data_IF_679970277138
#
_entry.id   IF_679970277138
#
_cell.length_a   1.000
_cell.length_b   1.000
_cell.length_c   1.000
_cell.angle_alpha   90.00
_cell.angle_beta   90.00
_cell.angle_gamma   90.00
#
_symmetry.space_group_name_H-M   'P 1'
#
loop_
_entity.id
_entity.type
_entity.pdbx_description
1 polymer ?
#
# COMPACT_ATOMS: atom_id res chain seq x y z
N UNK A 1 -27.28 -31.56 -18.47
CA UNK A 1 -26.71 -30.43 -18.34
C UNK A 1 -27.19 -29.29 -19.50
N UNK A 2 -27.42 -28.03 -19.20
CA UNK A 2 -28.41 -27.69 -20.61
C UNK A 2 -27.34 -26.62 -21.37
N UNK A 3 -27.35 -26.57 -22.44
CA UNK A 3 -26.23 -25.64 -23.08
C UNK A 3 -26.60 -24.87 -22.69
N UNK A 4 -26.64 -23.59 -22.15
CA UNK A 4 -26.62 -22.68 -21.20
C UNK A 4 -25.50 -22.63 -20.37
N UNK A 5 -25.53 -24.01 -19.41
CA UNK A 5 -24.57 -24.00 -18.30
C UNK A 5 -23.00 -24.06 -18.79
N UNK A 6 -22.71 -24.62 -19.61
CA UNK A 6 -21.51 -24.90 -20.74
C UNK A 6 -21.12 -23.56 -21.10
N UNK A 7 -22.20 -22.52 -21.86
CA UNK A 7 -21.30 -21.61 -22.20
C UNK A 7 -20.75 -20.70 -20.94
N UNK A 8 -21.97 -20.76 -19.59
CA UNK A 8 -21.85 -19.93 -18.88
C UNK A 8 -20.62 -20.35 -18.16
N UNK A 9 -19.77 -21.40 -18.01
CA UNK A 9 -18.89 -22.17 -17.59
C UNK A 9 -17.27 -21.97 -18.86
N UNK A 10 -17.74 -21.74 -19.80
CA UNK A 10 -16.56 -21.13 -21.15
C UNK A 10 -16.50 -19.87 -20.56
N UNK A 11 -17.59 -18.96 -20.42
CA UNK A 11 -16.88 -17.78 -20.10
C UNK A 11 -16.63 -17.34 -19.06
N UNK A 12 -17.15 -18.04 -17.70
CA UNK A 12 -16.31 -17.78 -16.53
C UNK A 12 -14.78 -17.77 -16.37
N UNK A 13 -14.04 -19.08 -17.00
CA UNK A 13 -13.30 -19.32 -17.20
C UNK A 13 -12.05 -18.02 -17.13
N UNK A 14 -11.87 -17.41 -18.71
CA UNK A 14 -11.42 -16.18 -18.94
C UNK A 14 -11.56 -14.98 -18.05
N UNK A 15 -12.60 -14.83 -17.36
CA UNK A 15 -12.90 -14.13 -16.10
C UNK A 15 -12.06 -13.80 -15.19
N UNK A 16 -12.52 -15.07 -14.53
CA UNK A 16 -11.08 -15.65 -13.64
C UNK A 16 -10.28 -15.64 -13.60
N UNK A 17 -9.38 -15.99 -14.67
CA UNK A 17 -8.01 -15.64 -15.33
C UNK A 17 -7.44 -14.40 -15.68
N UNK A 18 -8.39 -13.30 -15.76
CA UNK A 18 -8.41 -12.11 -15.97
C UNK A 18 -8.46 -11.24 -14.28
N UNK A 19 -9.28 -11.58 -13.74
CA UNK A 19 -9.10 -10.63 -12.73
C UNK A 19 -8.13 -11.80 -11.35
N UNK A 20 -7.38 -12.36 -12.01
CA UNK A 20 -6.13 -13.18 -11.24
C UNK A 20 -4.99 -12.30 -11.54
N UNK A 21 -4.83 -12.34 -13.20
CA UNK A 21 -3.96 -11.08 -13.57
C UNK A 21 -4.18 -10.08 -13.37
N UNK A 22 -5.28 -9.62 -12.95
CA UNK A 22 -5.01 -8.35 -12.92
C UNK A 22 -4.53 -8.14 -11.19
N UNK A 23 -5.24 -8.97 -10.35
CA UNK A 23 -4.55 -9.08 -9.25
C UNK A 23 -3.09 -9.29 -8.82
N UNK A 24 -2.35 -10.12 -9.53
CA UNK A 24 -0.94 -10.17 -9.39
C UNK A 24 -0.37 -9.06 -10.08
N UNK A 25 -1.06 -8.56 -11.18
CA UNK A 25 -0.04 -7.19 -11.46
C UNK A 25 -0.37 -6.15 -10.69
N UNK A 26 -1.24 -5.62 -10.28
CA UNK A 26 -1.91 -4.66 -9.12
C UNK A 26 -0.91 -5.17 -7.75
N UNK A 27 -0.50 -6.29 -7.50
CA UNK A 27 0.05 -6.46 -5.99
C UNK A 27 1.39 -6.05 -6.55
N UNK A 28 1.83 -6.71 -7.78
CA UNK A 28 3.29 -6.72 -7.93
C UNK A 28 3.67 -4.90 -8.06
N UNK A 29 2.63 -4.17 -8.70
CA UNK A 29 3.10 -2.51 -8.45
C UNK A 29 2.85 -2.10 -7.04
N UNK A 30 2.40 -2.89 -6.83
CA UNK A 30 2.01 -1.93 -5.28
C UNK A 30 3.04 -2.36 -4.48
N UNK A 31 3.40 -3.73 -4.12
CA UNK A 31 4.63 -4.09 -3.19
C UNK A 31 6.02 -3.67 -3.68
N UNK A 32 6.30 -3.81 -5.53
CA UNK A 32 7.39 -3.14 -5.93
C UNK A 32 7.47 -1.91 -6.25
N UNK A 33 6.31 -1.24 -5.99
CA UNK A 33 6.47 0.46 -5.55
C UNK A 33 7.40 0.32 -3.97
N UNK A 34 6.85 -0.15 -3.25
CA UNK A 34 7.20 -0.22 -1.98
C UNK A 34 8.63 -0.47 -1.67
N UNK A 35 9.23 -1.47 -2.53
CA UNK A 35 10.45 -1.71 -2.29
C UNK A 35 11.09 -0.50 -2.79
N UNK A 36 10.89 0.20 -4.28
CA UNK A 36 11.45 1.12 -4.62
C UNK A 36 11.73 2.52 -3.93
N UNK A 37 9.97 2.64 -3.03
CA UNK A 37 10.77 4.00 -1.95
C UNK A 37 11.49 3.00 -1.20
N UNK A 38 11.43 2.41 -0.60
CA UNK A 38 12.83 1.72 0.12
C UNK A 38 14.26 2.22 -0.17
N UNK A 39 14.11 1.70 -1.71
CA UNK A 39 15.55 2.30 -2.47
C UNK A 39 16.07 3.55 -2.37
N UNK A 40 15.07 4.33 -3.25
CA UNK A 40 15.13 5.07 -3.29
C UNK A 40 15.01 5.93 -1.78
N UNK A 41 14.83 5.67 -0.67
CA UNK A 41 14.79 6.55 0.85
C UNK A 41 16.18 6.32 1.28
N UNK A 42 17.31 5.18 1.07
CA UNK A 42 18.48 4.55 1.45
C UNK A 42 19.32 5.23 0.42
N UNK A 43 19.07 5.58 -0.59
CA UNK A 43 19.93 6.61 -1.42
C UNK A 43 19.84 8.01 -1.65
N UNK A 44 18.62 8.53 -0.94
CA UNK A 44 18.28 9.57 -1.05
C UNK A 44 19.43 10.13 0.47
N UNK A 45 19.03 9.30 1.30
CA UNK A 45 19.57 10.12 2.73
C UNK A 45 21.35 9.76 2.54
N UNK A 46 21.39 9.13 1.43
CA UNK A 46 23.17 8.95 1.36
C UNK A 46 23.89 10.11 0.64
N UNK A 47 22.99 10.41 -0.45
CA UNK A 47 23.45 11.55 -1.50
C UNK A 47 23.28 12.71 -1.73
N UNK A 48 21.87 13.27 -1.10
CA UNK A 48 20.98 14.57 -0.84
C UNK A 48 21.02 15.00 0.13
N UNK A 49 21.14 16.77 0.03
CA UNK A 49 21.30 17.21 1.14
C UNK A 49 19.74 17.33 1.73
N UNK A 50 19.60 18.08 3.32
CA UNK A 50 18.21 17.71 3.64
C UNK A 50 16.85 18.27 3.07
N UNK A 51 17.56 19.08 2.09
CA UNK A 51 16.36 20.12 1.47
C UNK A 51 15.67 19.47 0.19
N UNK A 52 16.81 19.40 -0.63
CA UNK A 52 16.80 18.34 -1.81
C UNK A 52 16.08 16.98 -0.84
N UNK A 53 16.28 16.47 -0.40
CA UNK A 53 15.32 15.20 -0.19
C UNK A 53 14.17 15.20 0.15
N UNK A 54 13.83 16.45 1.13
CA UNK A 54 12.60 17.18 0.98
C UNK A 54 11.62 17.33 -0.69
N UNK A 55 12.79 18.20 -1.17
CA UNK A 55 12.00 18.09 -2.43
C UNK A 55 11.49 16.78 -3.28
N UNK A 56 12.33 16.01 -3.19
CA UNK A 56 12.75 14.87 -3.88
C UNK A 56 11.53 13.95 -3.54
N UNK A 57 11.55 13.53 -2.06
CA UNK A 57 10.49 12.56 -1.71
C UNK A 57 8.93 13.38 -1.76
N UNK A 58 8.53 15.41 -2.04
CA UNK A 58 7.61 15.58 -2.13
C UNK A 58 6.96 15.04 -3.47
N UNK A 59 8.51 15.22 -4.45
CA UNK A 59 8.21 14.63 -5.94
C UNK A 59 7.50 13.55 -5.86
N UNK A 60 8.43 12.48 -5.16
CA UNK A 60 8.14 10.73 -5.64
C UNK A 60 6.55 10.61 -5.26
N UNK A 61 6.31 11.10 -4.04
CA UNK A 61 4.95 11.18 -3.54
C UNK A 61 3.96 11.83 -4.41
N UNK A 62 4.21 12.74 -5.30
CA UNK A 62 2.92 13.45 -5.74
C UNK A 62 2.56 12.38 -7.23
N UNK A 63 3.87 11.66 -7.57
CA UNK A 63 4.07 11.01 -8.91
C UNK A 63 3.20 9.47 -8.68
N UNK A 64 4.01 9.11 -7.98
CA UNK A 64 3.93 8.06 -7.36
C UNK A 64 2.39 7.29 -6.38
N UNK A 65 2.03 8.56 -5.84
CA UNK A 65 0.81 8.34 -4.90
C UNK A 65 -0.53 7.79 -5.33
N UNK A 66 -0.62 8.20 -6.48
CA UNK A 66 -2.04 7.95 -7.24
C UNK A 66 -1.92 6.46 -7.92
N UNK A 67 -0.51 6.16 -8.37
CA UNK A 67 -0.24 5.23 -9.00
C UNK A 67 -0.11 3.79 -8.05
N UNK A 68 0.20 4.14 -6.96
CA UNK A 68 0.55 3.15 -6.23
C UNK A 68 -0.98 3.18 -5.20
N UNK A 69 -2.10 3.43 -5.30
CA UNK A 69 -3.18 4.09 -5.11
C UNK A 69 -4.26 3.34 -5.80
N UNK A 70 -4.03 3.59 -6.87
CA UNK A 70 -4.80 2.62 -7.90
C UNK A 70 -4.37 1.30 -7.51
N UNK A 71 -2.77 0.94 -7.41
CA UNK A 71 -2.96 -0.75 -7.72
C UNK A 71 -3.31 -1.19 -6.50
N UNK A 72 -3.16 -0.68 -5.39
CA UNK A 72 -4.22 -1.18 -4.19
C UNK A 72 -5.42 -1.32 -4.26
N UNK A 73 -5.90 0.06 -4.66
CA UNK A 73 -7.44 -0.44 -4.95
C UNK A 73 -7.88 -1.59 -5.80
N UNK A 74 -7.29 -1.40 -7.06
CA UNK A 74 -7.41 -2.62 -7.82
C UNK A 74 -6.92 -4.53 -7.71
N UNK A 75 -6.11 -4.45 -6.83
CA UNK A 75 -5.68 -5.27 -5.46
C UNK A 75 -6.66 -5.87 -5.03
N UNK A 76 -7.44 -4.97 -4.19
CA UNK A 76 -8.26 -5.35 -3.35
C UNK A 76 -9.27 -5.51 -3.76
N UNK A 77 -10.25 -4.36 -5.06
CA UNK A 77 -11.34 -4.94 -5.86
C UNK A 77 -11.32 -6.56 -6.58
N UNK A 78 -10.40 -6.32 -7.03
CA UNK A 78 -10.02 -8.16 -7.78
C UNK A 78 -9.80 -8.90 -6.26
N UNK A 79 -9.33 -8.88 -5.24
CA UNK A 79 -9.33 -10.17 -4.25
C UNK A 79 -10.55 -9.96 -4.00
N UNK A 80 -11.30 -9.40 -3.45
CA UNK A 80 -12.75 -9.41 -3.18
C UNK A 80 -13.54 -10.16 -4.16
N UNK A 81 -13.83 -9.46 -5.17
CA UNK A 81 -14.33 -10.33 -6.25
C UNK A 81 -14.43 -11.72 -6.13
N UNK A 82 -12.81 -11.92 -6.25
CA UNK A 82 -12.55 -13.84 -6.19
C UNK A 82 -12.66 -14.36 -4.66
N UNK A 83 -12.82 -13.43 -3.46
CA UNK A 83 -12.72 -13.98 -2.38
C UNK A 83 -14.54 -14.02 -2.23
N UNK A 84 -15.39 -13.59 -2.97
CA UNK A 84 -16.78 -13.87 -3.26
C UNK A 84 -17.50 -14.81 -3.98
N UNK A 85 -16.30 -15.53 -3.89
CA UNK A 85 -16.50 -17.24 -4.55
C UNK A 85 -16.28 -18.45 -3.74
N UNK A 86 -15.40 -17.73 -2.81
CA UNK A 86 -14.87 -18.99 -1.64
C UNK A 86 -15.87 -18.83 -0.35
N UNK A 87 -16.31 -20.15 0.18
CA UNK A 87 -16.93 -20.28 1.25
C UNK A 87 -16.37 -19.69 2.85
N UNK A 88 -17.19 -18.89 3.38
CA UNK A 88 -16.72 -17.71 4.75
C UNK A 88 -15.75 -19.17 5.78
N UNK A 89 -14.82 -18.71 5.98
CA UNK A 89 -13.53 -19.79 7.01
C UNK A 89 -12.85 -18.45 7.31
N UNK A 90 -12.12 -19.26 8.32
CA UNK A 90 -11.27 -18.41 9.29
C UNK A 90 -10.15 -18.37 8.03
N UNK A 91 -9.61 -18.08 6.99
CA UNK A 91 -8.72 -17.97 6.50
C UNK A 91 -9.00 -16.76 5.61
N UNK A 92 -10.25 -16.68 5.24
CA UNK A 92 -11.34 -15.76 4.31
C UNK A 92 -11.35 -14.30 5.36
N UNK A 93 -11.55 -14.67 7.19
CA UNK A 93 -12.25 -13.79 7.87
C UNK A 93 -10.89 -13.08 8.22
N UNK A 94 -9.45 -13.77 7.99
CA UNK A 94 -8.22 -13.42 8.63
C UNK A 94 -7.79 -12.46 7.26
N UNK A 95 -7.82 -13.39 6.11
CA UNK A 95 -7.29 -11.90 5.15
C UNK A 95 -8.28 -10.66 4.65
N UNK A 96 -9.23 -10.96 4.98
CA UNK A 96 -10.32 -9.54 4.93
C UNK A 96 -9.88 -8.85 6.64
N UNK A 97 -9.61 -8.93 7.40
CA UNK A 97 -9.16 -8.42 8.78
C UNK A 97 -7.79 -7.83 8.13
N UNK A 98 -6.76 -8.86 7.83
CA UNK A 98 -5.55 -7.92 7.37
C UNK A 98 -6.15 -6.99 6.38
N UNK A 99 -6.59 -7.36 5.08
CA UNK A 99 -7.14 -6.12 4.04
C UNK A 99 -7.61 -4.92 4.90
N UNK A 100 -8.15 -4.96 5.69
CA UNK A 100 -8.89 -3.72 6.42
C UNK A 100 -7.96 -3.09 7.37
N UNK A 101 -6.91 -3.76 7.91
CA UNK A 101 -5.88 -3.19 8.44
C UNK A 101 -5.07 -2.37 7.42
N UNK A 102 -4.37 -3.11 6.39
CA UNK A 102 -4.25 -2.14 5.45
C UNK A 102 -4.36 -1.08 4.96
N UNK A 103 -5.70 -1.40 4.83
CA UNK A 103 -6.51 0.28 3.60
C UNK A 103 -6.69 0.94 5.39
N UNK A 104 -6.65 0.55 6.25
CA UNK A 104 -6.83 1.68 7.59
C UNK A 104 -5.33 2.38 7.76
N UNK A 105 -4.54 1.43 7.86
CA UNK A 105 -2.80 1.84 8.05
C UNK A 105 -2.02 2.41 7.06
N UNK A 106 -2.90 2.39 5.85
CA UNK A 106 -2.65 3.35 4.44
C UNK A 106 -3.32 4.66 4.37
N UNK A 107 -4.35 5.14 4.67
CA UNK A 107 -5.37 6.08 5.21
C UNK A 107 -4.36 6.76 6.21
N UNK A 108 -3.88 6.16 7.39
CA UNK A 108 -3.25 6.87 8.09
C UNK A 108 -1.95 7.46 7.85
N UNK A 109 -1.29 6.58 6.89
CA UNK A 109 -0.17 6.83 6.34
C UNK A 109 -0.21 8.41 5.61
N UNK A 110 -1.02 8.25 5.01
CA UNK A 110 -1.44 9.32 3.91
C UNK A 110 -1.73 10.56 4.92
N UNK A 111 -2.43 10.34 5.86
CA UNK A 111 -2.60 11.52 6.95
C UNK A 111 -1.43 12.14 7.70
N UNK A 112 -0.49 11.47 8.08
CA UNK A 112 0.90 11.74 8.42
C UNK A 112 1.37 11.96 7.61
N UNK A 113 1.73 11.95 6.70
CA UNK A 113 2.25 12.49 5.43
C UNK A 113 1.86 14.04 5.30
N UNK A 114 0.55 14.05 4.96
CA UNK A 114 0.17 15.56 4.60
C UNK A 114 0.30 16.55 6.35
N UNK A 115 0.37 16.21 7.19
CA UNK A 115 0.76 16.57 8.79
C UNK A 115 2.16 16.79 8.64
N UNK A 116 3.09 15.71 8.00
CA UNK A 116 4.29 16.08 8.55
C UNK A 116 4.68 17.34 7.64
N UNK A 117 4.06 17.16 6.32
CA UNK A 117 4.55 18.44 5.72
C UNK A 117 4.41 19.64 5.87
N UNK A 118 3.36 19.93 6.35
CA UNK A 118 2.80 21.14 7.23
C UNK A 118 3.88 21.18 8.48
N UNK A 119 4.37 20.44 9.49
CA UNK A 119 4.72 20.59 10.53
C UNK A 119 6.25 21.14 9.91
N UNK A 120 6.92 20.21 9.13
CA UNK A 120 8.28 20.88 8.13
C UNK A 120 8.39 22.10 7.78
N UNK A 121 7.49 22.26 7.39
CA UNK A 121 7.15 23.43 6.59
C UNK A 121 7.47 24.66 7.70
N UNK A 122 6.44 24.65 8.93
CA UNK A 122 6.72 25.34 10.38
C UNK A 122 7.81 25.66 11.04
N UNK A 123 8.63 24.49 11.20
CA UNK A 123 10.18 24.26 11.47
C UNK A 123 10.94 25.18 10.73
N UNK A 124 10.86 25.13 9.35
CA UNK A 124 11.46 25.99 8.14
C UNK A 124 11.63 27.87 8.86
N UNK A 125 10.20 27.67 9.03
CA UNK A 125 9.81 29.56 9.38
C UNK A 125 10.12 29.79 10.82
N UNK A 126 10.51 28.61 12.19
CA UNK A 126 11.49 29.18 13.24
C UNK A 126 12.48 27.74 13.39
N UNK A 127 13.66 28.09 12.83
CA UNK A 127 14.74 27.34 13.19
C UNK A 127 15.21 26.98 14.75
N UNK A 128 14.79 27.80 15.28
CA UNK A 128 15.11 28.03 16.63
C UNK A 128 14.23 27.23 17.83
N UNK A 129 13.05 26.46 17.23
CA UNK A 129 12.02 26.05 17.91
C UNK A 129 12.69 24.32 18.23
N UNK A 130 12.92 24.47 19.76
CA UNK A 130 13.17 22.86 20.12
C UNK A 130 12.02 22.26 20.04
N UNK A 131 10.92 22.67 20.03
CA UNK A 131 9.65 21.98 20.63
C UNK A 131 9.34 21.27 18.88
N UNK A 132 8.96 22.07 17.92
CA UNK A 132 9.45 22.08 16.46
C UNK A 132 10.01 20.98 16.19
N UNK A 133 11.32 21.11 16.21
CA UNK A 133 12.18 19.75 16.18
C UNK A 133 12.13 18.85 16.41
N UNK A 134 11.20 18.50 17.82
CA UNK A 134 10.81 17.63 19.07
C UNK A 134 9.67 16.92 18.08
N UNK A 135 8.41 17.48 17.65
CA UNK A 135 7.80 17.32 17.16
C UNK A 135 8.03 16.46 15.59
N UNK A 136 8.95 17.07 14.87
CA UNK A 136 9.30 16.73 13.53
C UNK A 136 9.87 15.48 14.13
N UNK A 137 11.14 14.78 14.89
CA UNK A 137 11.61 13.88 15.21
C UNK A 137 10.39 12.66 15.45
N UNK A 138 9.57 12.83 16.43
CA UNK A 138 8.36 12.04 16.66
C UNK A 138 7.61 11.53 15.87
N UNK A 139 7.41 12.62 14.75
CA UNK A 139 6.57 12.31 13.82
C UNK A 139 7.28 11.06 12.54
N UNK A 140 8.66 11.88 12.39
CA UNK A 140 9.06 10.65 11.56
C UNK A 140 9.34 9.48 11.82
N UNK A 141 9.25 8.84 13.43
CA UNK A 141 9.82 7.65 14.18
C UNK A 141 8.24 7.11 13.60
N UNK A 142 7.35 7.56 13.96
CA UNK A 142 5.69 6.97 13.89
C UNK A 142 5.27 7.17 12.02
N UNK A 143 5.68 7.57 11.23
CA UNK A 143 6.25 7.73 10.05
C UNK A 143 7.12 6.15 9.56
N UNK A 144 8.14 6.07 10.14
CA UNK A 144 8.68 4.94 10.27
C UNK A 144 7.82 3.79 10.39
N UNK A 145 7.08 3.59 11.91
CA UNK A 145 6.54 2.42 12.51
C UNK A 145 5.31 2.36 11.52
N UNK A 146 4.76 3.39 10.78
CA UNK A 146 3.40 3.21 9.94
C UNK A 146 3.70 2.87 8.32
N UNK A 147 5.19 2.47 7.63
CA UNK A 147 5.69 2.32 6.80
C UNK A 147 6.02 0.66 6.80
N UNK A 148 6.56 0.48 8.20
CA UNK A 148 7.09 -1.27 8.15
C UNK A 148 5.49 -1.64 8.66
N UNK A 149 4.37 -1.28 9.35
CA UNK A 149 3.29 -2.00 9.56
C UNK A 149 2.61 -1.96 7.89
N UNK A 150 2.57 -1.05 7.06
CA UNK A 150 2.16 -1.52 5.87
C UNK A 150 2.75 -2.69 5.09
N UNK A 151 3.81 -2.21 5.35
CA UNK A 151 4.67 -3.80 4.23
C UNK A 151 4.62 -4.80 4.80
N UNK A 152 4.60 -5.21 6.48
CA UNK A 152 4.11 -6.42 7.37
C UNK A 152 2.50 -6.71 6.82
N UNK A 153 1.97 -5.82 6.58
CA UNK A 153 0.53 -6.48 6.08
C UNK A 153 0.09 -6.71 5.18
N UNK A 154 1.10 -6.09 4.01
CA UNK A 154 1.03 -6.64 2.53
C UNK A 154 1.83 -7.82 2.46
N UNK A 155 2.81 -8.26 3.09
CA UNK A 155 3.03 -9.96 2.91
C UNK A 155 2.62 -10.10 3.45
N UNK A 156 2.05 -10.70 4.91
CA UNK A 156 0.99 -11.28 5.41
C UNK A 156 -0.38 -11.09 4.54
N UNK A 157 -0.83 -10.44 3.47
CA UNK A 157 -1.83 -10.48 2.86
C UNK A 157 -1.58 -11.41 1.65
N UNK A 158 -0.37 -11.10 1.30
CA UNK A 158 0.36 -12.30 0.21
C UNK A 158 0.31 -13.24 1.01
N UNK A 159 1.00 -14.00 1.75
CA UNK A 159 0.53 -15.05 2.42
C UNK A 159 -0.29 -16.06 2.53
N UNK A 160 -1.19 -15.10 2.96
CA UNK A 160 -2.58 -15.67 2.78
C UNK A 160 -3.24 -16.30 1.98
N UNK A 161 -2.84 -14.89 0.93
CA UNK A 161 -3.52 -15.24 -0.78
C UNK A 161 -3.15 -16.40 -1.05
N UNK A 162 -1.70 -16.87 -0.81
CA UNK A 162 -0.83 -18.14 -1.14
C UNK A 162 -1.49 -19.45 -0.39
N UNK A 163 -1.83 -19.12 0.56
CA UNK A 163 -2.25 -20.65 1.60
C UNK A 163 -3.53 -20.94 0.86
N UNK A 164 -4.84 -19.36 0.59
CA UNK A 164 -6.23 -19.83 -0.12
C UNK A 164 -6.04 -20.36 -1.34
N UNK A 165 -5.06 -20.14 -2.06
CA UNK A 165 -4.67 -20.90 -3.55
C UNK A 165 -4.52 -21.84 -3.65
N UNK A 166 -3.90 -22.64 -2.45
CA UNK A 166 -3.79 -24.43 -2.45
C UNK A 166 -4.53 -24.90 -1.62
#
# INVERSE_FOLDING_TARGET
>A
MTAGAAIALTLARPAEASLAAALVLATAVWVGGLVAIFVAARVADATLEAAERVAFFRGLGRAYGPVGGVALAAALASGAVLASRYRWDGDLAASSAVAAALVTATAAGVAQARRMTRLRQDALRDPGSAELAAKVRRGARNAAVLRTAIAALSLALLGLGAVIAT
#
